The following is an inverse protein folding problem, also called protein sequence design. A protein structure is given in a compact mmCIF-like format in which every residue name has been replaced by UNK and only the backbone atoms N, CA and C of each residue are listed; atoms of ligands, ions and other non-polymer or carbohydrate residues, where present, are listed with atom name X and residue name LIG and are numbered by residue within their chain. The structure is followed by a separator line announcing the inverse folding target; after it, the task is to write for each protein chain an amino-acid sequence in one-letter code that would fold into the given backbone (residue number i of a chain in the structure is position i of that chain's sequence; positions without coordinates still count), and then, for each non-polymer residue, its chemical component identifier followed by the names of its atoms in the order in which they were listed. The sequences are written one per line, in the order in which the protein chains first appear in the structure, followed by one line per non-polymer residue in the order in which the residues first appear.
data_IF_728571747588
#
_entry.id   IF_728571747588
#
_cell.length_a   1.000
_cell.length_b   1.000
_cell.length_c   1.000
_cell.angle_alpha   90.00
_cell.angle_beta   90.00
_cell.angle_gamma   90.00
#
_symmetry.space_group_name_H-M   'P 1'
#
loop_
_entity.id
_entity.type
_entity.pdbx_description
1 polymer ?
#
# COMPACT_ATOMS: atom_id res chain seq x y z
N UNK A 1 1.92 -9.10 17.69
CA UNK A 1 2.92 -10.46 16.46
C UNK A 1 3.43 -9.38 14.91
N UNK A 2 4.63 -9.71 14.82
CA UNK A 2 5.11 -8.79 13.86
C UNK A 2 4.62 -9.41 12.41
N UNK A 3 3.78 -8.59 11.39
CA UNK A 3 3.73 -9.26 10.33
C UNK A 3 4.75 -7.89 9.06
N UNK A 4 4.92 -9.02 8.17
CA UNK A 4 5.74 -8.37 6.78
C UNK A 4 5.10 -8.16 6.43
N UNK A 5 5.25 -6.30 5.55
CA UNK A 5 4.15 -5.21 5.47
C UNK A 5 5.11 -5.06 3.53
N UNK A 6 4.25 -5.11 2.71
CA UNK A 6 4.85 -5.05 1.26
C UNK A 6 3.75 -4.21 0.79
N UNK A 7 4.13 -2.91 0.94
CA UNK A 7 3.51 -1.57 0.09
C UNK A 7 3.63 -1.54 -1.44
N UNK A 8 4.59 -2.37 -1.60
CA UNK A 8 4.75 -2.21 -3.63
C UNK A 8 5.03 -0.32 -4.22
N UNK A 9 5.28 -0.42 -5.36
CA UNK A 9 5.07 0.69 -6.01
C UNK A 9 3.48 1.30 -5.56
N UNK A 10 3.03 0.99 -5.85
CA UNK A 10 1.80 1.80 -6.06
C UNK A 10 1.46 2.52 -4.55
N UNK A 11 1.49 2.18 -3.39
CA UNK A 11 1.05 2.66 -2.14
C UNK A 11 2.65 3.27 -2.24
N UNK A 12 3.77 3.16 -2.72
CA UNK A 12 4.56 3.94 -2.12
C UNK A 12 4.89 5.17 -3.19
N UNK A 13 4.26 5.43 -4.01
CA UNK A 13 4.42 6.21 -5.58
C UNK A 13 3.59 7.25 -5.56
N UNK A 14 2.30 6.49 -5.98
CA UNK A 14 1.22 7.36 -6.07
C UNK A 14 -0.21 7.67 -5.18
N UNK A 15 0.21 6.09 -4.52
CA UNK A 15 -1.07 6.13 -3.39
C UNK A 15 -0.77 6.15 -1.75
N UNK A 16 0.38 7.15 -1.79
CA UNK A 16 0.77 7.02 -0.68
C UNK A 16 -0.13 7.42 0.96
N UNK A 17 -1.07 8.30 1.08
CA UNK A 17 -2.26 8.52 1.79
C UNK A 17 -2.88 6.89 2.00
N UNK A 18 -2.60 6.70 0.64
CA UNK A 18 -3.63 4.69 1.84
C UNK A 18 -2.13 3.74 2.25
N UNK A 19 -1.07 4.38 2.32
CA UNK A 19 -0.02 3.54 2.76
C UNK A 19 0.07 3.95 4.76
N UNK A 20 0.08 5.39 4.41
CA UNK A 20 -0.14 5.89 5.67
C UNK A 20 -1.51 5.24 6.34
N UNK A 21 -2.29 5.60 6.14
CA UNK A 21 -3.88 5.24 6.39
C UNK A 21 -3.96 3.41 6.94
N UNK A 22 -3.28 3.04 6.16
CA UNK A 22 -3.22 1.33 6.29
C UNK A 22 -2.58 1.38 7.49
N UNK A 23 -1.34 1.68 7.69
CA UNK A 23 -0.21 1.64 8.86
C UNK A 23 -0.97 2.34 10.22
N UNK A 24 -1.48 3.34 10.06
CA UNK A 24 -2.30 3.60 11.12
C UNK A 24 -3.30 2.94 11.77
N UNK A 25 -4.53 2.25 10.49
CA UNK A 25 -5.41 1.24 11.49
C UNK A 25 -4.69 0.24 11.24
N UNK A 26 -4.21 -0.65 10.92
CA UNK A 26 -3.22 -1.83 11.74
C UNK A 26 -2.81 -0.95 12.84
N UNK A 27 -2.23 -0.08 13.41
CA UNK A 27 -1.49 0.42 14.96
C UNK A 27 -2.76 0.28 15.70
N UNK A 28 -4.10 0.86 14.95
CA UNK A 28 -4.88 0.83 15.91
C UNK A 28 -6.33 -0.56 16.53
N UNK A 29 -5.52 -1.16 15.47
CA UNK A 29 -5.76 -3.19 15.58
C UNK A 29 -4.76 -4.11 16.35
N UNK A 30 -3.94 -2.97 17.38
CA UNK A 30 -3.22 -4.45 17.31
C UNK A 30 -1.67 -4.80 16.18
N UNK A 31 -1.95 -4.58 15.54
CA UNK A 31 -0.94 -5.26 14.52
C UNK A 31 0.17 -4.40 14.27
N UNK A 32 1.32 -5.32 14.19
CA UNK A 32 2.10 -4.61 13.85
C UNK A 32 2.87 -4.80 12.48
N UNK A 33 3.28 -3.87 11.62
CA UNK A 33 3.55 -3.76 10.00
C UNK A 33 4.76 -3.80 10.21
N UNK A 34 5.60 -4.13 9.78
CA UNK A 34 6.99 -4.37 9.45
C UNK A 34 7.37 -4.45 8.04
N UNK A 35 8.02 -3.17 7.14
CA UNK A 35 8.47 -3.30 6.15
C UNK A 35 9.66 -4.31 5.77
N UNK A 36 9.25 -4.82 4.77
CA UNK A 36 10.39 -5.85 4.11
C UNK A 36 11.73 -4.87 3.38
N UNK A 37 12.92 -5.42 3.75
CA UNK A 37 14.10 -4.30 3.59
C UNK A 37 14.08 -4.22 2.31
N UNK A 38 13.88 -5.23 1.42
CA UNK A 38 13.83 -5.58 -0.26
C UNK A 38 12.70 -6.36 -0.31
N UNK A 39 12.46 -5.34 -1.60
CA UNK A 39 10.79 -6.20 -2.17
C UNK A 39 11.75 -6.13 -3.68
N UNK A 40 10.07 -6.56 -4.81
CA UNK A 40 10.32 -6.33 -6.16
C UNK A 40 9.50 -5.93 -6.55
N UNK A 41 8.66 -5.46 -7.74
CA UNK A 41 7.78 -5.66 -8.33
C UNK A 41 7.07 -6.55 -8.14
N UNK A 42 5.46 -6.98 -7.91
CA UNK A 42 4.48 -7.80 -8.19
C UNK A 42 3.87 -8.03 -9.22
N UNK A 43 4.36 -7.40 -10.28
CA UNK A 43 3.26 -7.89 -11.76
C UNK A 43 2.38 -7.15 -11.88
N UNK A 44 1.43 -6.26 -11.26
CA UNK A 44 0.53 -5.76 -10.81
C UNK A 44 0.73 -4.70 -12.06
N UNK A 45 -0.76 -4.51 -13.14
CA UNK A 45 -0.47 -3.55 -14.14
C UNK A 45 -1.65 -2.23 -13.75
N UNK A 46 -1.72 -1.39 -13.72
CA UNK A 46 -2.20 -0.44 -13.29
C UNK A 46 -3.70 -0.58 -14.45
N UNK A 47 -4.95 -0.13 -13.96
CA UNK A 47 -6.41 0.15 -14.92
C UNK A 47 -5.72 1.63 -16.11
N UNK A 48 -5.95 1.28 -16.93
CA UNK A 48 -6.20 1.87 -18.04
C UNK A 48 -7.70 2.69 -18.08
N UNK A 49 -8.58 2.24 -17.41
CA UNK A 49 -10.19 2.59 -17.48
C UNK A 49 -10.46 4.17 -16.86
N UNK A 50 -10.69 4.78 -17.41
CA UNK A 50 -10.77 6.31 -17.08
C UNK A 50 -11.73 6.43 -15.86
N UNK A 51 -12.42 5.76 -15.58
CA UNK A 51 -13.81 5.73 -14.72
C UNK A 51 -13.14 4.93 -13.39
N UNK A 52 -11.47 4.62 -13.23
CA UNK A 52 -11.63 3.74 -12.00
C UNK A 52 -11.12 4.86 -11.04
N UNK A 53 -12.12 4.57 -10.10
CA UNK A 53 -11.72 5.41 -8.54
C UNK A 53 -10.47 5.59 -7.88
N UNK A 54 -9.17 4.53 -7.90
CA UNK A 54 -8.38 5.07 -7.56
C UNK A 54 -7.31 6.04 -8.65
N UNK A 55 -7.84 6.42 -9.23
CA UNK A 55 -7.40 7.60 -10.06
C UNK A 55 -7.52 9.17 -9.72
N UNK A 56 -8.72 9.42 -8.49
CA UNK A 56 -9.63 9.88 -8.32
C UNK A 56 -9.26 10.10 -6.20
N UNK A 57 -8.73 9.03 -5.92
CA UNK A 57 -8.96 8.90 -4.29
C UNK A 57 -7.06 8.78 -4.31
N UNK A 58 -6.19 8.20 -4.81
CA UNK A 58 -5.08 8.21 -4.46
C UNK A 58 -4.01 9.26 -4.60
#
# INVERSE_FOLDING_TARGET
MPYRYFPGCTLHQQARNFDLTARESAQQLGLDLVELESWQCCGAVFSLATDAVINWVA
#
